data_IF_592389157912
#
_entry.id   IF_592389157912
#
_cell.length_a   1.000
_cell.length_b   1.000
_cell.length_c   1.000
_cell.angle_alpha   90.00
_cell.angle_beta   90.00
_cell.angle_gamma   90.00
#
_symmetry.space_group_name_H-M   'P 1'
#
loop_
_entity.id
_entity.type
_entity.pdbx_description
1 polymer ?
2 polymer ?
3 non-polymer ?
4 non-polymer ?
5 water ?
#
# COMPACT_ATOMS: atom_id res chain seq x y z
N UNK A 1 -11.91 -21.06 0.91
CA UNK A 1 -10.87 -21.72 0.10
C UNK A 1 -10.11 -22.78 0.92
N UNK A 2 -9.00 -23.24 0.34
CA UNK A 2 -8.29 -24.37 0.89
C UNK A 2 -7.08 -23.90 1.70
N UNK A 3 -6.94 -22.61 1.94
CA UNK A 3 -5.86 -22.22 2.78
C UNK A 3 -4.52 -22.23 2.08
N UNK A 4 -3.50 -22.23 2.90
CA UNK A 4 -2.11 -22.11 2.43
C UNK A 4 -1.32 -23.41 2.69
N UNK A 5 -0.32 -23.63 1.88
CA UNK A 5 0.69 -24.64 2.16
C UNK A 5 1.88 -24.05 2.91
N UNK A 6 2.80 -24.88 3.35
CA UNK A 6 4.05 -24.37 3.87
C UNK A 6 4.80 -23.56 2.86
N UNK A 7 4.76 -23.94 1.60
CA UNK A 7 5.48 -23.18 0.57
C UNK A 7 4.87 -21.78 0.40
N UNK A 8 3.57 -21.71 0.53
CA UNK A 8 2.90 -20.40 0.48
C UNK A 8 3.30 -19.51 1.62
N UNK A 9 3.43 -20.12 2.83
CA UNK A 9 3.88 -19.37 3.97
C UNK A 9 5.34 -18.95 3.80
N UNK A 10 6.13 -19.79 3.18
CA UNK A 10 7.52 -19.44 2.88
C UNK A 10 7.62 -18.26 1.90
N UNK A 11 6.73 -18.23 0.91
CA UNK A 11 6.65 -17.13 -0.02
C UNK A 11 6.23 -15.83 0.69
N UNK A 12 5.20 -15.89 1.48
CA UNK A 12 4.79 -14.65 2.20
C UNK A 12 5.98 -14.12 3.03
N UNK A 13 6.68 -14.98 3.73
CA UNK A 13 7.86 -14.56 4.47
C UNK A 13 8.93 -13.96 3.61
N UNK A 14 9.24 -14.63 2.48
CA UNK A 14 10.25 -14.07 1.62
C UNK A 14 9.87 -12.69 1.10
N UNK A 15 8.63 -12.49 0.81
CA UNK A 15 8.15 -11.20 0.28
C UNK A 15 8.28 -10.17 1.34
N UNK A 16 7.88 -10.44 2.57
CA UNK A 16 8.00 -9.43 3.58
C UNK A 16 9.48 -9.11 3.91
N UNK A 17 10.31 -10.13 3.86
CA UNK A 17 11.74 -10.02 4.17
C UNK A 17 12.62 -9.44 3.09
N UNK A 18 12.14 -9.38 1.86
CA UNK A 18 12.91 -8.95 0.73
C UNK A 18 13.82 -10.03 0.21
N UNK A 19 13.51 -11.27 0.45
CA UNK A 19 14.35 -12.42 -0.03
C UNK A 19 13.91 -12.73 -1.47
N UNK A 20 14.37 -11.90 -2.42
CA UNK A 20 13.92 -11.95 -3.82
C UNK A 20 14.24 -13.28 -4.50
N UNK A 21 15.35 -13.86 -4.14
CA UNK A 21 15.66 -15.15 -4.75
C UNK A 21 14.69 -16.21 -4.35
N UNK A 22 14.25 -16.25 -3.10
CA UNK A 22 13.23 -17.15 -2.69
C UNK A 22 11.88 -16.89 -3.30
N UNK A 23 11.50 -15.62 -3.41
CA UNK A 23 10.28 -15.28 -4.10
C UNK A 23 10.28 -15.80 -5.56
N UNK A 24 11.39 -15.66 -6.24
CA UNK A 24 11.47 -16.12 -7.63
C UNK A 24 11.24 -17.63 -7.67
N UNK A 25 11.74 -18.35 -6.70
CA UNK A 25 11.65 -19.81 -6.71
C UNK A 25 10.22 -20.25 -6.39
N UNK A 26 9.59 -19.56 -5.44
CA UNK A 26 8.28 -19.96 -4.97
C UNK A 26 7.07 -19.40 -5.62
N UNK A 27 7.23 -18.34 -6.39
CA UNK A 27 6.07 -17.67 -6.93
C UNK A 27 5.54 -18.51 -8.14
N UNK A 28 4.29 -18.91 -8.09
CA UNK A 28 3.64 -19.65 -9.15
C UNK A 28 2.38 -18.92 -9.44
N UNK A 29 1.72 -19.24 -10.56
CA UNK A 29 0.45 -18.63 -10.78
C UNK A 29 -0.47 -18.97 -9.59
N UNK A 30 -0.30 -20.14 -8.97
CA UNK A 30 -1.18 -20.57 -7.88
C UNK A 30 -0.84 -19.87 -6.57
N UNK A 31 0.36 -19.27 -6.42
CA UNK A 31 0.80 -18.78 -5.08
C UNK A 31 1.00 -17.22 -5.02
N UNK A 32 1.10 -16.64 -6.17
CA UNK A 32 1.54 -15.21 -6.28
C UNK A 32 0.52 -14.34 -5.57
N UNK A 33 -0.77 -14.70 -5.51
CA UNK A 33 -1.79 -13.90 -4.82
C UNK A 33 -2.40 -14.60 -3.63
N UNK A 34 -1.57 -15.51 -3.02
CA UNK A 34 -2.04 -16.11 -1.81
C UNK A 34 -2.23 -15.04 -0.72
N UNK A 35 -3.00 -15.39 0.31
CA UNK A 35 -3.32 -14.49 1.41
C UNK A 35 -2.75 -14.99 2.70
N UNK A 36 -2.37 -14.07 3.55
CA UNK A 36 -1.87 -14.42 4.91
C UNK A 36 -3.12 -14.58 5.78
N UNK A 37 -3.62 -15.81 5.83
CA UNK A 37 -4.83 -16.16 6.57
C UNK A 37 -4.77 -15.86 8.05
N UNK A 38 -3.60 -16.03 8.69
CA UNK A 38 -3.50 -15.79 10.12
C UNK A 38 -3.21 -14.40 10.54
N UNK A 39 -3.02 -13.51 9.56
CA UNK A 39 -2.70 -12.12 9.83
C UNK A 39 -3.95 -11.31 9.47
N UNK A 40 -3.84 -10.48 8.44
CA UNK A 40 -4.95 -9.67 7.92
C UNK A 40 -5.13 -9.87 6.45
N UNK A 41 -4.78 -11.04 5.92
CA UNK A 41 -5.07 -11.46 4.59
C UNK A 41 -4.23 -10.67 3.56
N UNK A 42 -3.06 -10.16 3.96
CA UNK A 42 -2.14 -9.56 3.04
C UNK A 42 -1.68 -10.55 2.00
N UNK A 43 -1.55 -10.12 0.75
CA UNK A 43 -0.88 -10.86 -0.28
C UNK A 43 0.65 -10.63 -0.23
N UNK A 44 1.43 -11.43 -0.98
CA UNK A 44 2.83 -11.08 -1.12
C UNK A 44 3.05 -9.65 -1.52
N UNK A 45 2.29 -9.14 -2.44
CA UNK A 45 2.46 -7.74 -2.85
C UNK A 45 2.17 -6.72 -1.73
N UNK A 46 1.12 -6.99 -0.95
CA UNK A 46 0.85 -6.11 0.21
C UNK A 46 2.10 -6.05 1.08
N UNK A 47 2.66 -7.26 1.40
CA UNK A 47 3.83 -7.30 2.27
C UNK A 47 5.05 -6.58 1.68
N UNK A 48 5.34 -6.90 0.41
CA UNK A 48 6.51 -6.36 -0.22
C UNK A 48 6.37 -4.81 -0.32
N UNK A 49 5.17 -4.34 -0.59
CA UNK A 49 4.89 -2.89 -0.65
C UNK A 49 5.05 -2.25 0.67
N UNK A 50 4.48 -2.84 1.71
CA UNK A 50 4.53 -2.27 3.06
C UNK A 50 5.94 -2.24 3.66
N UNK A 51 6.73 -3.25 3.34
CA UNK A 51 8.04 -3.40 3.89
C UNK A 51 9.11 -2.90 2.94
N UNK A 52 8.75 -2.15 1.89
CA UNK A 52 9.69 -1.45 1.04
C UNK A 52 10.66 -2.45 0.31
N UNK A 53 10.10 -3.56 -0.12
CA UNK A 53 10.93 -4.57 -0.79
C UNK A 53 10.85 -4.40 -2.25
N UNK A 54 11.55 -3.38 -2.74
CA UNK A 54 11.32 -2.89 -4.11
C UNK A 54 11.62 -3.95 -5.16
N UNK A 55 12.71 -4.73 -4.98
CA UNK A 55 12.99 -5.78 -5.93
C UNK A 55 11.91 -6.83 -6.00
N UNK A 56 11.40 -7.17 -4.82
CA UNK A 56 10.26 -8.10 -4.71
C UNK A 56 9.01 -7.53 -5.42
N UNK A 57 8.73 -6.25 -5.17
CA UNK A 57 7.58 -5.61 -5.86
C UNK A 57 7.73 -5.69 -7.36
N UNK A 58 8.92 -5.38 -7.84
CA UNK A 58 9.17 -5.45 -9.30
C UNK A 58 8.92 -6.84 -9.84
N UNK A 59 9.41 -7.86 -9.15
CA UNK A 59 9.23 -9.20 -9.60
C UNK A 59 7.81 -9.62 -9.61
N UNK A 60 7.10 -9.33 -8.51
CA UNK A 60 5.74 -9.74 -8.35
C UNK A 60 4.89 -9.10 -9.44
N UNK A 61 5.08 -7.81 -9.67
CA UNK A 61 4.29 -7.13 -10.72
C UNK A 61 4.45 -7.79 -12.10
N UNK A 62 5.67 -8.24 -12.36
CA UNK A 62 6.02 -8.87 -13.66
C UNK A 62 5.57 -10.31 -13.71
N UNK A 63 5.04 -10.88 -12.64
CA UNK A 63 4.67 -12.30 -12.58
C UNK A 63 3.30 -12.52 -12.01
N UNK A 64 2.38 -11.58 -12.32
CA UNK A 64 0.99 -11.84 -12.10
C UNK A 64 0.36 -11.39 -10.79
N UNK A 65 1.13 -10.65 -9.99
CA UNK A 65 0.56 -10.14 -8.79
C UNK A 65 -0.58 -9.17 -9.07
N UNK A 66 -1.56 -9.26 -8.21
CA UNK A 66 -2.78 -8.39 -8.34
C UNK A 66 -2.58 -7.07 -7.64
N UNK A 67 -2.43 -6.03 -8.42
CA UNK A 67 -2.22 -4.69 -7.84
C UNK A 67 -3.41 -4.23 -7.05
N UNK A 68 -4.59 -4.79 -7.33
CA UNK A 68 -5.85 -4.41 -6.75
C UNK A 68 -6.36 -5.25 -5.61
N UNK A 69 -5.53 -6.22 -5.19
CA UNK A 69 -5.95 -7.11 -4.17
C UNK A 69 -6.24 -6.40 -2.87
N UNK A 70 -7.36 -6.74 -2.23
CA UNK A 70 -7.83 -6.11 -0.98
C UNK A 70 -7.47 -7.01 0.19
N UNK A 71 -6.90 -6.50 1.26
CA UNK A 71 -6.70 -7.24 2.53
C UNK A 71 -8.02 -7.20 3.34
N UNK A 72 -7.96 -7.68 4.58
CA UNK A 72 -9.22 -7.74 5.34
C UNK A 72 -9.95 -6.39 5.56
N UNK A 73 -9.17 -5.33 5.61
CA UNK A 73 -9.69 -3.99 5.72
C UNK A 73 -9.96 -3.28 4.38
N UNK A 74 -9.81 -3.95 3.28
CA UNK A 74 -9.98 -3.29 1.97
C UNK A 74 -8.78 -2.50 1.53
N UNK A 75 -7.65 -2.62 2.22
CA UNK A 75 -6.43 -1.96 1.77
C UNK A 75 -5.92 -2.69 0.56
N UNK A 76 -5.48 -1.93 -0.42
CA UNK A 76 -4.73 -2.46 -1.57
C UNK A 76 -3.23 -2.15 -1.34
N UNK A 77 -2.33 -2.78 -2.07
CA UNK A 77 -0.92 -2.52 -1.82
C UNK A 77 -0.47 -1.05 -1.81
N UNK A 78 -1.10 -0.25 -2.66
CA UNK A 78 -0.78 1.15 -2.67
C UNK A 78 -1.04 1.82 -1.32
N UNK A 79 -2.09 1.42 -0.62
CA UNK A 79 -2.29 1.93 0.76
C UNK A 79 -1.05 1.63 1.60
N UNK A 80 -0.59 0.38 1.54
CA UNK A 80 0.55 -0.01 2.40
C UNK A 80 1.75 0.81 2.06
N UNK A 81 2.07 0.99 0.77
CA UNK A 81 3.23 1.77 0.38
C UNK A 81 3.16 3.19 0.86
N UNK A 82 1.97 3.75 0.75
CA UNK A 82 1.76 5.14 1.19
C UNK A 82 1.80 5.33 2.69
N UNK A 83 1.19 4.43 3.45
CA UNK A 83 1.20 4.50 4.92
C UNK A 83 2.63 4.58 5.41
N UNK A 84 3.46 3.71 4.85
CA UNK A 84 4.81 3.52 5.37
C UNK A 84 5.85 4.30 4.67
N UNK A 85 5.43 5.18 3.77
CA UNK A 85 6.36 6.14 3.22
C UNK A 85 7.23 5.71 2.06
N UNK A 86 6.88 4.67 1.30
CA UNK A 86 7.78 4.04 0.34
C UNK A 86 7.48 4.53 -1.07
N UNK A 87 8.17 5.59 -1.44
CA UNK A 87 7.88 6.33 -2.61
C UNK A 87 8.07 5.54 -3.90
N UNK A 88 9.24 4.91 -4.07
CA UNK A 88 9.48 4.16 -5.29
C UNK A 88 8.46 3.08 -5.50
N UNK A 89 8.16 2.36 -4.42
CA UNK A 89 7.10 1.37 -4.47
C UNK A 89 5.77 1.96 -4.91
N UNK A 90 5.38 3.07 -4.28
CA UNK A 90 4.13 3.69 -4.69
C UNK A 90 4.12 4.06 -6.21
N UNK A 91 5.25 4.59 -6.66
CA UNK A 91 5.34 4.94 -8.05
C UNK A 91 5.18 3.73 -8.93
N UNK A 92 5.86 2.61 -8.63
CA UNK A 92 5.79 1.39 -9.38
C UNK A 92 4.34 0.92 -9.52
N UNK A 93 3.66 0.88 -8.38
CA UNK A 93 2.28 0.44 -8.37
C UNK A 93 1.38 1.29 -9.28
N UNK A 94 1.56 2.58 -9.14
CA UNK A 94 0.86 3.53 -10.00
C UNK A 94 1.15 3.34 -11.49
N UNK A 95 2.43 3.13 -11.80
CA UNK A 95 2.79 2.83 -13.22
C UNK A 95 2.11 1.65 -13.77
N UNK A 96 1.93 0.53 -12.98
CA UNK A 96 1.30 -0.70 -13.45
C UNK A 96 -0.22 -0.55 -13.55
N UNK A 97 -0.80 0.53 -12.96
CA UNK A 97 -2.25 0.65 -13.03
C UNK A 97 -2.96 0.80 -11.71
N UNK A 98 -2.28 1.02 -10.60
CA UNK A 98 -2.96 1.17 -9.32
C UNK A 98 -3.90 2.35 -9.36
N UNK A 99 -5.06 2.19 -8.70
CA UNK A 99 -6.07 3.26 -8.63
C UNK A 99 -5.72 4.22 -7.53
N UNK A 100 -5.40 5.43 -7.84
CA UNK A 100 -4.86 6.36 -6.92
C UNK A 100 -5.92 6.81 -5.90
N UNK A 101 -7.18 6.87 -6.33
CA UNK A 101 -8.31 7.25 -5.43
C UNK A 101 -9.03 6.09 -4.76
N UNK A 102 -8.38 4.91 -4.75
CA UNK A 102 -8.99 3.71 -4.16
C UNK A 102 -9.35 3.95 -2.67
N UNK A 103 -10.45 3.45 -2.25
CA UNK A 103 -10.91 3.57 -0.87
C UNK A 103 -10.95 2.23 -0.20
N UNK A 104 -10.49 2.14 1.02
CA UNK A 104 -10.68 0.95 1.84
C UNK A 104 -12.10 0.90 2.42
N UNK A 105 -12.34 -0.03 3.33
CA UNK A 105 -13.67 -0.22 3.82
C UNK A 105 -14.20 1.00 4.57
N UNK A 106 -13.28 1.80 5.09
CA UNK A 106 -13.51 3.01 5.92
C UNK A 106 -13.41 4.25 5.03
N UNK A 107 -13.36 4.06 3.70
CA UNK A 107 -13.22 5.15 2.75
C UNK A 107 -11.91 5.99 2.93
N UNK A 108 -10.87 5.36 3.49
CA UNK A 108 -9.57 5.97 3.50
C UNK A 108 -8.92 5.67 2.15
N UNK A 109 -8.38 6.74 1.54
CA UNK A 109 -7.57 6.62 0.32
C UNK A 109 -6.12 6.57 0.67
N UNK A 110 -5.28 6.24 -0.30
CA UNK A 110 -3.84 6.36 -0.08
C UNK A 110 -3.39 7.76 0.39
N UNK A 111 -4.04 8.81 -0.10
CA UNK A 111 -3.72 10.13 0.36
C UNK A 111 -4.08 10.36 1.85
N UNK A 112 -5.20 9.81 2.31
CA UNK A 112 -5.46 9.85 3.73
C UNK A 112 -4.36 9.21 4.52
N UNK A 113 -3.89 8.07 4.05
CA UNK A 113 -2.80 7.36 4.76
C UNK A 113 -1.51 8.16 4.80
N UNK A 114 -1.11 8.70 3.66
CA UNK A 114 0.09 9.45 3.56
C UNK A 114 0.02 10.75 4.45
N UNK A 115 -1.13 11.37 4.43
CA UNK A 115 -1.34 12.59 5.24
C UNK A 115 -1.23 12.26 6.71
N UNK A 116 -1.98 11.25 7.14
CA UNK A 116 -2.06 10.90 8.54
C UNK A 116 -0.69 10.55 9.07
N UNK A 117 0.14 9.90 8.25
CA UNK A 117 1.45 9.40 8.62
C UNK A 117 2.54 10.39 8.34
N UNK A 118 2.20 11.59 7.91
CA UNK A 118 3.21 12.59 7.76
C UNK A 118 4.17 12.42 6.65
N UNK A 119 3.74 11.84 5.54
CA UNK A 119 4.61 11.51 4.40
C UNK A 119 4.43 12.53 3.30
N UNK A 120 5.21 13.62 3.35
CA UNK A 120 5.00 14.69 2.43
C UNK A 120 5.23 14.28 0.97
N UNK A 121 6.37 13.62 0.71
CA UNK A 121 6.70 13.31 -0.68
C UNK A 121 5.67 12.35 -1.26
N UNK A 122 5.14 11.43 -0.45
CA UNK A 122 4.02 10.58 -0.90
C UNK A 122 2.78 11.34 -1.18
N UNK A 123 2.48 12.34 -0.35
CA UNK A 123 1.29 13.15 -0.66
C UNK A 123 1.46 13.85 -2.02
N UNK A 124 2.67 14.44 -2.24
CA UNK A 124 2.94 15.17 -3.46
C UNK A 124 2.83 14.21 -4.63
N UNK A 125 3.41 13.04 -4.50
CA UNK A 125 3.34 12.03 -5.58
C UNK A 125 1.89 11.73 -5.94
N UNK A 126 1.09 11.44 -4.94
CA UNK A 126 -0.28 11.06 -5.17
C UNK A 126 -1.03 12.19 -5.87
N UNK A 127 -0.85 13.40 -5.39
CA UNK A 127 -1.39 14.58 -6.07
C UNK A 127 -0.96 14.70 -7.51
N UNK A 128 0.30 14.40 -7.81
CA UNK A 128 0.80 14.45 -9.15
C UNK A 128 0.18 13.42 -10.06
N UNK A 129 -0.47 12.42 -9.47
CA UNK A 129 -1.14 11.36 -10.23
C UNK A 129 -2.65 11.35 -10.06
N UNK A 130 -3.20 12.51 -9.70
CA UNK A 130 -4.63 12.65 -9.73
C UNK A 130 -5.38 12.36 -8.45
N UNK A 131 -4.68 12.21 -7.32
CA UNK A 131 -5.36 12.06 -6.08
C UNK A 131 -6.24 13.24 -5.76
N UNK A 132 -7.43 12.93 -5.30
CA UNK A 132 -8.41 13.98 -4.98
C UNK A 132 -8.34 14.30 -3.49
N UNK A 133 -7.92 15.48 -3.14
CA UNK A 133 -7.76 15.81 -1.74
C UNK A 133 -9.07 16.13 -1.04
N UNK A 134 -10.18 16.22 -1.75
CA UNK A 134 -11.50 16.49 -1.16
C UNK A 134 -12.20 15.29 -0.69
N UNK A 135 -11.64 14.08 -0.92
CA UNK A 135 -12.37 12.88 -0.54
C UNK A 135 -12.45 12.73 0.97
N UNK A 136 -13.63 12.42 1.41
CA UNK A 136 -13.91 12.22 2.81
C UNK A 136 -14.02 10.73 3.13
N UNK A 137 -13.44 10.37 4.26
CA UNK A 137 -13.51 9.03 4.78
C UNK A 137 -14.87 8.85 5.53
N UNK A 138 -15.06 7.70 6.19
CA UNK A 138 -16.35 7.44 6.85
C UNK A 138 -16.60 8.38 8.04
N UNK A 139 -15.56 8.96 8.59
CA UNK A 139 -15.67 9.95 9.68
C UNK A 139 -15.96 11.38 9.14
N UNK A 140 -16.05 11.57 7.84
CA UNK A 140 -16.21 12.86 7.21
C UNK A 140 -14.96 13.65 7.03
N UNK A 141 -13.82 13.00 7.24
CA UNK A 141 -12.57 13.68 7.27
C UNK A 141 -11.85 13.57 5.94
N UNK A 142 -11.29 14.69 5.50
CA UNK A 142 -10.42 14.70 4.30
C UNK A 142 -8.99 14.36 4.77
N UNK A 143 -8.09 14.10 3.81
CA UNK A 143 -6.68 13.96 4.18
C UNK A 143 -6.15 15.11 5.04
N UNK A 144 -6.49 16.33 4.68
CA UNK A 144 -6.08 17.48 5.48
C UNK A 144 -6.54 17.36 6.93
N UNK A 145 -7.70 16.85 7.17
CA UNK A 145 -8.24 16.68 8.56
C UNK A 145 -7.39 15.69 9.36
N UNK A 146 -6.54 14.88 8.68
CA UNK A 146 -5.73 13.90 9.38
C UNK A 146 -4.29 14.36 9.56
N UNK A 147 -3.96 15.56 9.07
CA UNK A 147 -2.58 16.02 9.13
C UNK A 147 -2.30 16.65 10.48
N UNK A 148 -1.23 16.16 11.12
CA UNK A 148 -0.76 16.79 12.38
C UNK A 148 -0.38 18.23 12.18
N UNK A 149 -0.59 19.04 13.22
CA UNK A 149 -0.22 20.46 13.12
C UNK A 149 1.21 20.75 12.85
N UNK A 150 2.08 19.89 13.24
CA UNK A 150 3.52 20.11 12.96
C UNK A 150 3.93 19.87 11.51
N UNK A 151 3.08 19.18 10.77
CA UNK A 151 3.35 18.90 9.34
C UNK A 151 2.83 20.03 8.46
N UNK A 152 3.42 21.21 8.64
CA UNK A 152 2.84 22.42 8.02
C UNK A 152 3.09 22.38 6.48
N UNK A 153 4.16 21.66 6.11
CA UNK A 153 4.43 21.45 4.68
C UNK A 153 3.28 20.71 3.99
N UNK A 154 2.78 19.65 4.62
CA UNK A 154 1.69 18.92 4.12
C UNK A 154 0.41 19.74 4.14
N UNK A 155 0.16 20.47 5.22
CA UNK A 155 -0.98 21.35 5.27
C UNK A 155 -0.96 22.34 4.11
N UNK A 156 0.19 22.96 3.84
CA UNK A 156 0.30 23.91 2.71
C UNK A 156 0.06 23.20 1.41
N UNK A 157 0.63 22.00 1.28
CA UNK A 157 0.46 21.25 0.05
C UNK A 157 -1.03 21.04 -0.22
N UNK A 158 -1.77 20.51 0.78
CA UNK A 158 -3.18 20.22 0.58
C UNK A 158 -4.14 21.43 0.50
N UNK A 159 -3.66 22.59 0.93
CA UNK A 159 -4.43 23.83 0.82
C UNK A 159 -4.18 24.43 -0.59
N UNK A 160 -3.14 24.00 -1.30
CA UNK A 160 -2.73 24.63 -2.59
C UNK A 160 -1.54 25.60 -2.55
N UNK A 161 -0.84 25.63 -1.44
CA UNK A 161 0.15 26.64 -1.16
C UNK A 161 1.62 26.20 -1.24
N UNK A 162 1.95 24.95 -1.63
CA UNK A 162 3.35 24.48 -1.61
C UNK A 162 4.09 25.00 -2.85
N UNK A 163 5.42 25.12 -2.77
CA UNK A 163 6.28 25.12 -3.94
C UNK A 163 6.37 23.70 -4.50
C UNK B 1 -10.70 0.42 13.88
N UNK B 2 -10.03 1.31 13.15
CA UNK B 2 -9.38 0.94 11.89
C UNK B 2 -8.01 0.32 12.14
N UNK B 3 -7.84 -0.94 11.70
CA UNK B 3 -6.59 -1.61 12.02
C UNK B 3 -5.59 -1.32 10.94
N UNK B 4 -4.20 -1.38 11.27
CA UNK B 4 -3.02 -0.93 10.51
C UNK B 4 -2.85 -2.04 9.39
N UNK B 5 -2.41 -1.47 8.10
CA UNK B 5 -1.98 -2.49 7.13
C UNK B 5 -0.58 -2.98 7.45
N UNK B 6 -0.20 -4.07 6.81
CA UNK B 6 1.11 -4.61 7.00
C UNK B 6 2.19 -3.74 6.41
N UNK B 7 3.30 -3.63 7.11
CA UNK B 7 4.44 -2.85 6.67
C UNK B 7 5.21 -2.21 7.78
N UNK B 8 6.28 -1.53 7.38
CA UNK B 8 7.16 -0.84 8.36
C UNK B 8 7.68 0.33 7.71
N UNK B 9 7.94 1.45 8.39
CA UNK B 9 8.60 2.64 7.87
C UNK B 9 6.84 5.74 9.49
X LIG C 1 13.50 -6.33 -2.14
X LIG D 1 -0.78 0.33 13.18
X LIG D 1 -0.58 -0.83 14.11
X LIG D 1 1.57 0.25 15.03
X LIG D 1 0.37 -0.45 15.18
X LIG D 1 2.08 0.29 16.32
X LIG D 1 3.37 0.83 16.79
X LIG D 1 1.15 -0.38 17.15
X LIG D 1 4.29 -0.28 17.13
X LIG D 1 4.66 -0.97 15.92
X LIG D 1 5.99 -1.60 16.06
X LIG D 1 7.01 -0.85 15.31
X LIG D 1 0.15 -0.80 16.48
X LIG D 1 7.79 -1.65 14.45
X LIG D 1 7.55 -2.42 13.36
X LIG D 1 9.15 -3.38 11.63
X LIG D 1 8.77 -2.68 12.84
X LIG D 1 9.15 -1.36 9.91
X LIG D 1 9.97 -2.54 10.65
X LIG D 1 9.71 -2.17 13.59
X LIG D 1 9.14 -1.55 14.57
X LIG D 1 -2.04 0.24 12.40
#
# INVERSE_FOLDING_TARGET
GSGNSEADRQLLEAAKAGDVETVKKLCTVQSVNCRDIEGRQSTPLHFAAGYNRVSVVEYLLQHGADVHAKDKGGLVPLHNACSYGHYEVAELLVKHGAVVNVADLWKFTPLHEAAAKGKYEICKLLLQHGADPTKKNRDGNTPLDLVKDGDTDIQDLLRGDAAL
XREAGDGAE
CL CL
4XQ C14 C15 C16 N6 C17 C18 N7 C19 C20 C21 C22 N8 C23 C24 C25 N9 C29 C30 N11 N12 C31
#
